data_IF_998797941989
#
_entry.id   IF_998797941989
#
_cell.length_a   1.000
_cell.length_b   1.000
_cell.length_c   1.000
_cell.angle_alpha   90.00
_cell.angle_beta   90.00
_cell.angle_gamma   90.00
#
_symmetry.space_group_name_H-M   'P 1'
#
loop_
_entity.id
_entity.type
_entity.pdbx_description
1 polymer ?
#
# COMPACT_ATOMS: atom_id res chain seq x y z
N UNK A 1 -22.20 -39.11 32.14
CA UNK A 1 -21.50 -40.47 32.06
C UNK A 1 -21.10 -40.60 30.97
N UNK A 2 -22.28 -40.89 29.94
CA UNK A 2 -21.89 -40.76 28.15
C UNK A 2 -21.15 -40.21 27.08
N UNK A 3 -20.96 -38.53 28.21
CA UNK A 3 -20.23 -37.85 27.39
C UNK A 3 -18.75 -38.10 27.53
N UNK A 4 -18.08 -38.71 28.87
CA UNK A 4 -17.03 -39.24 29.02
C UNK A 4 -16.63 -40.51 28.72
N UNK A 5 -17.38 -41.28 28.26
CA UNK A 5 -17.13 -42.16 27.56
C UNK A 5 -17.24 -41.79 26.09
N UNK A 6 -17.71 -41.55 25.42
CA UNK A 6 -17.51 -40.77 24.21
C UNK A 6 -16.33 -40.23 23.90
N UNK A 7 -15.98 -39.34 24.64
CA UNK A 7 -14.70 -39.03 24.68
C UNK A 7 -13.45 -39.30 24.63
N UNK A 8 -13.50 -40.60 25.52
CA UNK A 8 -12.49 -41.80 25.59
C UNK A 8 -12.27 -41.98 24.69
N UNK A 9 -13.58 -42.48 24.13
CA UNK A 9 -14.09 -43.68 22.56
C UNK A 9 -12.99 -42.93 21.46
N UNK A 10 -13.24 -41.76 21.16
CA UNK A 10 -13.04 -40.53 20.20
C UNK A 10 -12.05 -40.11 20.27
N UNK A 11 -10.65 -40.41 21.56
CA UNK A 11 -9.91 -39.36 21.92
C UNK A 11 -9.05 -38.69 20.84
N UNK A 12 -8.86 -39.57 20.21
CA UNK A 12 -7.50 -39.49 18.89
C UNK A 12 -8.24 -38.93 17.45
N UNK A 13 -9.94 -38.84 17.62
CA UNK A 13 -10.45 -38.46 16.36
C UNK A 13 -10.64 -36.52 17.08
N UNK A 14 -10.79 -36.88 18.02
CA UNK A 14 -10.85 -35.19 18.67
C UNK A 14 -9.92 -34.49 18.73
N UNK A 15 -8.54 -35.13 19.40
CA UNK A 15 -7.35 -34.73 19.40
C UNK A 15 -6.87 -34.34 17.37
N UNK A 16 -7.24 -35.39 16.87
CA UNK A 16 -6.97 -34.99 15.13
C UNK A 16 -7.93 -33.58 14.64
N UNK A 17 -8.68 -33.49 14.86
CA UNK A 17 -9.79 -32.74 14.86
C UNK A 17 -9.61 -30.80 15.25
N UNK A 18 -9.05 -30.74 16.68
CA UNK A 18 -8.20 -30.02 16.93
C UNK A 18 -6.87 -29.38 16.39
N UNK A 19 -6.21 -30.44 16.45
CA UNK A 19 -5.13 -29.73 15.91
C UNK A 19 -5.45 -29.25 14.51
N UNK A 20 -6.38 -29.80 13.43
CA UNK A 20 -6.31 -29.80 12.36
C UNK A 20 -7.08 -28.11 12.37
N UNK A 21 -7.91 -28.28 13.96
CA UNK A 21 -8.52 -26.62 13.76
C UNK A 21 -7.66 -25.54 14.10
N UNK A 22 -6.70 -25.53 14.67
CA UNK A 22 -5.70 -24.99 15.13
C UNK A 22 -4.63 -24.73 14.05
N UNK A 23 -4.41 -25.40 13.50
CA UNK A 23 -3.23 -25.30 12.19
C UNK A 23 -4.15 -24.07 10.90
N UNK A 24 -5.43 -24.79 10.73
CA UNK A 24 -5.97 -23.87 9.77
C UNK A 24 -6.32 -22.21 10.56
N UNK A 25 -6.12 -22.15 11.46
CA UNK A 25 -6.61 -20.88 12.39
C UNK A 25 -5.06 -19.92 12.45
N UNK A 26 -3.96 -21.12 12.75
CA UNK A 26 -3.26 -19.98 12.46
C UNK A 26 -3.05 -19.56 11.20
N UNK A 27 -2.93 -20.32 10.36
CA UNK A 27 -2.55 -20.37 8.12
C UNK A 27 -3.20 -18.72 8.23
N UNK A 28 -4.68 -18.65 8.56
CA UNK A 28 -5.41 -17.87 8.39
C UNK A 28 -4.85 -16.92 8.93
N UNK A 29 -4.51 -16.68 10.04
CA UNK A 29 -4.06 -15.33 11.23
C UNK A 29 -2.39 -15.00 10.36
N UNK A 30 -1.89 -16.00 9.62
CA UNK A 30 -0.47 -15.78 9.22
C UNK A 30 -0.86 -15.35 7.61
N UNK A 31 -2.05 -15.55 7.08
CA UNK A 31 -2.37 -14.64 5.68
C UNK A 31 -2.83 -13.52 6.09
N UNK A 32 -3.47 -13.12 7.18
CA UNK A 32 -3.79 -11.75 7.52
C UNK A 32 -2.57 -10.86 7.50
N UNK A 33 -2.03 -11.54 8.51
CA UNK A 33 -0.63 -10.53 9.24
C UNK A 33 0.41 -10.35 7.43
N UNK A 34 0.24 -11.43 6.95
CA UNK A 34 1.13 -11.40 5.40
C UNK A 34 0.29 -9.76 4.77
N UNK A 35 -1.13 -10.17 4.53
CA UNK A 35 -1.95 -9.20 3.85
C UNK A 35 -1.32 -7.82 4.35
N UNK A 36 -1.46 -7.35 5.79
CA UNK A 36 -1.66 -6.09 6.52
C UNK A 36 0.00 -5.84 6.42
N UNK A 37 0.77 -6.40 6.31
CA UNK A 37 2.57 -5.95 5.67
C UNK A 37 2.23 -5.82 4.48
N UNK A 38 1.79 -6.47 3.81
CA UNK A 38 1.89 -5.93 1.97
C UNK A 38 1.16 -4.64 1.44
N UNK A 39 0.02 -4.18 2.66
CA UNK A 39 -0.82 -3.18 2.80
C UNK A 39 0.04 -1.76 2.95
N UNK A 40 0.49 -2.35 3.93
CA UNK A 40 1.69 -1.35 4.57
C UNK A 40 2.83 -0.59 3.78
N UNK A 41 3.44 -1.70 3.53
CA UNK A 41 4.24 -1.63 2.26
C UNK A 41 3.78 -1.20 0.86
N UNK A 42 2.84 -1.39 0.70
CA UNK A 42 2.08 -0.64 -0.72
C UNK A 42 2.23 0.83 -0.27
N UNK A 43 1.68 1.33 0.75
CA UNK A 43 1.10 2.93 1.65
C UNK A 43 2.33 3.39 1.41
N UNK A 44 3.50 2.52 1.88
CA UNK A 44 4.91 3.48 2.19
C UNK A 44 5.37 3.43 0.73
N UNK A 45 5.27 2.95 0.14
CA UNK A 45 5.98 3.03 -1.42
C UNK A 45 5.21 4.23 -2.18
N UNK A 46 3.98 4.20 -2.05
CA UNK A 46 3.07 5.16 -2.60
C UNK A 46 3.50 6.52 -1.52
N UNK A 47 3.45 6.60 -0.96
CA UNK A 47 4.39 8.02 -0.14
C UNK A 47 4.98 8.52 -0.41
N UNK A 48 6.57 7.40 -0.63
CA UNK A 48 7.52 7.73 -1.34
C UNK A 48 7.75 8.15 -2.74
N UNK A 49 7.03 7.67 -3.37
CA UNK A 49 6.79 8.29 -4.65
C UNK A 49 6.10 9.53 -4.94
N UNK A 50 5.04 9.75 -3.63
CA UNK A 50 4.69 11.57 -3.14
C UNK A 50 5.81 12.27 -2.85
N UNK A 51 6.79 11.75 -1.84
CA UNK A 51 7.79 12.66 -1.52
C UNK A 51 8.70 13.01 -2.93
N UNK A 52 8.74 12.35 -3.61
CA UNK A 52 10.14 11.76 -4.47
C UNK A 52 9.22 13.00 -5.77
N UNK A 53 8.25 13.32 -5.82
CA UNK A 53 7.48 14.11 -6.64
C UNK A 53 7.66 15.67 -6.45
N UNK A 54 7.48 15.95 -4.63
CA UNK A 54 7.74 16.95 -4.48
C UNK A 54 8.92 17.68 -3.81
N UNK A 55 9.95 16.25 -4.44
CA UNK A 55 11.31 16.83 -4.80
C UNK A 55 12.36 16.38 -3.34
N UNK A 56 11.68 15.74 -2.29
CA UNK A 56 12.56 14.99 -1.59
C UNK A 56 12.65 13.55 -1.10
N UNK A 57 13.61 13.22 -1.05
CA UNK A 57 13.99 11.47 -1.22
C UNK A 57 14.07 11.22 0.51
N UNK A 58 13.81 9.86 0.75
CA UNK A 58 13.90 9.68 1.89
C UNK A 58 15.35 9.61 2.69
N UNK A 59 16.50 10.06 1.67
CA UNK A 59 17.97 10.02 2.01
C UNK A 59 18.14 11.44 1.98
N UNK A 60 17.46 12.28 1.85
CA UNK A 60 17.72 13.46 1.75
C UNK A 60 18.48 13.76 0.56
N UNK A 61 18.94 12.82 -0.18
CA UNK A 61 18.96 13.69 -1.49
C UNK A 61 17.53 14.49 -2.41
N UNK A 62 18.21 15.24 -3.50
CA UNK A 62 17.06 15.88 -4.09
C UNK A 62 16.93 14.83 -5.82
N UNK A 63 15.63 14.14 -5.95
CA UNK A 63 15.25 13.42 -7.17
C UNK A 63 16.02 14.17 -8.28
N UNK A 64 16.20 13.82 -9.48
CA UNK A 64 16.48 14.24 -10.90
C UNK A 64 14.78 14.74 -11.40
N UNK A 65 14.87 15.51 -12.33
CA UNK A 65 13.72 15.29 -12.85
C UNK A 65 12.74 14.01 -13.73
N UNK A 66 13.63 13.69 -14.09
CA UNK A 66 13.45 12.24 -15.13
C UNK A 66 12.50 11.26 -13.76
N UNK A 67 13.25 11.38 -12.75
CA UNK A 67 12.60 10.42 -11.56
C UNK A 67 11.40 10.96 -10.98
N UNK A 68 11.20 12.23 -10.70
CA UNK A 68 10.43 13.23 -10.58
C UNK A 68 8.94 12.45 -11.58
N UNK A 69 9.06 13.10 -13.02
CA UNK A 69 8.36 12.59 -14.04
C UNK A 69 7.53 11.25 -14.00
N UNK A 70 8.74 10.24 -13.77
CA UNK A 70 9.01 8.27 -13.57
C UNK A 70 7.88 8.46 -12.15
N UNK A 71 8.54 8.94 -11.37
CA UNK A 71 7.30 8.70 -10.19
C UNK A 71 5.70 9.09 -10.30
N UNK A 72 5.33 10.30 -10.97
CA UNK A 72 4.18 10.67 -11.27
C UNK A 72 3.33 9.60 -12.08
N UNK A 73 3.75 8.89 -13.33
CA UNK A 73 3.18 7.71 -13.66
C UNK A 73 3.44 6.65 -13.14
N UNK A 74 4.04 6.43 -11.85
CA UNK A 74 4.04 4.95 -11.07
C UNK A 74 3.01 4.94 -10.16
N UNK A 75 2.45 5.97 -10.06
CA UNK A 75 1.31 6.40 -9.25
C UNK A 75 0.16 5.74 -10.43
N UNK A 76 -0.23 5.47 -11.00
CA UNK A 76 -1.20 4.92 -12.07
C UNK A 76 -1.30 2.88 -11.42
N UNK A 77 0.12 2.49 -11.12
CA UNK A 77 -0.07 1.21 -9.94
C UNK A 77 -1.02 1.54 -8.71
N UNK A 78 -1.04 2.18 -8.11
CA UNK A 78 -1.71 2.66 -6.95
C UNK A 78 -3.39 2.77 -6.89
N UNK A 79 -4.12 2.25 -7.94
CA UNK A 79 -5.66 2.66 -8.14
C UNK A 79 -6.55 2.87 -6.65
N UNK A 80 -5.71 1.85 -5.62
CA UNK A 80 -6.26 2.39 -4.37
C UNK A 80 -6.23 3.81 -3.64
N UNK A 81 -5.96 4.08 -4.32
CA UNK A 81 -4.90 5.57 -4.08
C UNK A 81 -5.32 6.62 -5.18
N UNK A 82 -5.78 6.57 -6.11
CA UNK A 82 -6.33 7.35 -6.72
C UNK A 82 -6.89 8.91 -6.16
N UNK A 83 -8.31 8.56 -5.12
CA UNK A 83 -8.80 9.71 -4.87
C UNK A 83 -8.34 10.89 -3.88
N UNK A 84 -7.27 9.84 -3.34
CA UNK A 84 -6.44 10.47 -2.20
C UNK A 84 -4.98 11.55 -3.29
N UNK A 85 -4.93 11.19 -4.44
CA UNK A 85 -3.84 11.35 -5.53
C UNK A 85 -4.28 12.47 -5.79
N UNK A 86 -5.43 13.02 -6.43
CA UNK A 86 -6.33 13.76 -6.58
C UNK A 86 -6.65 14.64 -5.85
N UNK A 87 -6.94 14.42 -4.12
CA UNK A 87 -7.06 15.55 -3.59
C UNK A 87 -5.75 16.10 -3.05
N UNK A 88 -5.03 15.49 -2.75
CA UNK A 88 -3.15 15.73 -2.97
C UNK A 88 -2.86 16.48 -3.83
N UNK A 89 -3.50 16.73 -5.06
CA UNK A 89 -2.73 17.45 -6.11
C UNK A 89 -3.79 18.73 -6.64
N UNK A 90 -4.97 18.48 -6.31
CA UNK A 90 -5.74 19.42 -6.50
C UNK A 90 -6.13 20.26 -5.28
N UNK A 91 -5.37 19.90 -4.48
CA UNK A 91 -5.72 20.93 -3.24
C UNK A 91 -4.37 21.58 -2.78
N UNK A 92 -3.23 21.19 -3.58
CA UNK A 92 -1.96 21.57 -3.08
C UNK A 92 -1.81 23.04 -3.91
N UNK A 93 -1.24 24.12 -3.68
CA UNK A 93 -0.97 24.94 -4.45
C UNK A 93 0.52 24.98 -5.29
N UNK A 94 0.59 23.55 -6.33
CA UNK A 94 1.85 23.38 -6.49
C UNK A 94 2.62 24.80 -7.83
N UNK A 95 2.00 25.32 -7.88
CA UNK A 95 2.31 26.44 -9.12
C UNK A 95 3.12 27.13 -8.18
N UNK A 96 3.05 27.69 -6.78
CA UNK A 96 3.90 28.13 -5.93
C UNK A 96 4.46 27.76 -4.96
N UNK A 97 4.54 26.52 -4.81
CA UNK A 97 5.43 25.55 -3.75
C UNK A 97 6.57 25.50 -4.39
N UNK A 98 6.95 25.05 -5.90
CA UNK A 98 7.96 24.54 -6.35
C UNK A 98 8.59 25.04 -7.22
N UNK A 99 10.13 24.72 -7.77
CA UNK A 99 10.58 26.28 -8.35
C UNK A 99 10.50 25.90 -10.05
N UNK A 100 10.82 26.88 -10.33
CA UNK A 100 10.58 27.33 -11.46
C UNK A 100 10.64 25.93 -12.99
N UNK A 101 11.83 25.42 -12.55
CA UNK A 101 12.01 24.32 -13.65
C UNK A 101 11.02 23.02 -13.45
N UNK A 102 10.73 22.91 -11.85
CA UNK A 102 10.19 21.80 -11.56
C UNK A 102 8.20 21.83 -12.48
N UNK A 103 7.98 23.39 -12.18
CA UNK A 103 6.75 23.69 -12.63
C UNK A 103 6.75 23.62 -14.20
N UNK A 104 7.84 23.71 -14.71
CA UNK A 104 7.92 23.80 -16.31
C UNK A 104 7.84 22.34 -16.92
N UNK A 105 8.44 21.38 -15.91
CA UNK A 105 8.69 20.04 -16.34
C UNK A 105 7.65 18.99 -15.47
N UNK A 106 7.60 18.78 -14.16
CA UNK A 106 6.82 18.07 -13.19
C UNK A 106 5.40 18.20 -13.70
N UNK A 107 4.90 19.15 -13.32
CA UNK A 107 3.24 19.91 -13.31
C UNK A 107 2.79 19.11 -14.87
N UNK A 108 3.06 19.46 -15.70
CA UNK A 108 2.00 19.26 -16.91
C UNK A 108 2.05 17.34 -16.48
N UNK A 109 2.88 16.54 -16.45
CA UNK A 109 2.49 15.33 -16.23
C UNK A 109 1.39 15.06 -15.01
N UNK A 110 1.75 15.61 -13.74
CA UNK A 110 1.12 15.67 -12.69
C UNK A 110 -0.70 16.23 -13.35
N UNK A 111 -0.77 17.06 -14.22
CA UNK A 111 -1.96 17.02 -14.91
C UNK A 111 -2.84 16.00 -15.81
N UNK A 112 -1.80 15.88 -16.65
CA UNK A 112 -1.84 14.11 -17.13
C UNK A 112 -2.48 13.08 -16.62
N UNK A 113 -1.54 13.18 -15.29
CA UNK A 113 -1.77 11.74 -14.49
C UNK A 113 -3.72 12.38 -13.50
N UNK A 114 -3.81 13.64 -13.63
CA UNK A 114 -4.83 13.97 -12.67
C UNK A 114 -6.24 13.55 -13.80
N UNK A 115 -6.11 13.33 -15.21
CA UNK A 115 -6.97 13.41 -16.36
C UNK A 115 -7.33 11.78 -16.16
N UNK A 116 -6.04 11.13 -16.23
CA UNK A 116 -6.19 9.28 -16.68
C UNK A 116 -6.92 8.86 -15.03
N UNK A 117 -6.99 9.81 -13.83
CA UNK A 117 -7.18 8.61 -12.59
C UNK A 117 -8.90 9.88 -12.38
N UNK A 118 -8.54 10.32 -13.02
CA UNK A 118 -10.40 11.34 -12.59
C UNK A 118 -11.62 10.38 -13.51
#
# INVERSE_FOLDING_TARGET
MMILQFISQNKDLIGLITVSIAGIFVFIKWIDNRNRELKEKRYKTYMDLIGVISGKRVDSSTPNLTEQIAAVWFLLEYKEYYEITTKIFSESDLENMANEIWVQHVLPHIHKLLKEIS
#
